data_IF_876533492667
#
_entry.id   IF_876533492667
#
_cell.length_a   1.000
_cell.length_b   1.000
_cell.length_c   1.000
_cell.angle_alpha   90.00
_cell.angle_beta   90.00
_cell.angle_gamma   90.00
#
_symmetry.space_group_name_H-M   'P 1'
#
loop_
_entity.id
_entity.type
_entity.pdbx_description
1 polymer ?
#
# COMPACT_ATOMS: atom_id res chain seq x y z
N UNK A 1 22.11 21.17 13.07
CA UNK A 1 22.76 19.83 13.74
C UNK A 1 22.41 18.46 13.22
N UNK A 2 23.18 17.97 12.53
CA UNK A 2 23.02 16.97 11.80
C UNK A 2 23.27 15.62 12.72
N UNK A 3 22.16 15.28 13.13
CA UNK A 3 21.72 14.30 13.95
C UNK A 3 21.32 13.46 13.10
N UNK A 4 21.61 12.49 12.65
CA UNK A 4 21.84 10.60 12.30
C UNK A 4 20.38 10.85 11.30
N UNK A 5 20.68 10.75 10.09
CA UNK A 5 19.46 10.25 8.74
C UNK A 5 19.71 8.59 9.79
N UNK A 6 19.42 8.52 11.03
CA UNK A 6 19.49 6.79 11.14
C UNK A 6 18.38 6.48 10.14
N UNK A 7 18.84 5.58 9.26
CA UNK A 7 18.33 5.04 7.92
C UNK A 7 16.97 4.94 8.49
N UNK A 8 15.71 5.84 7.79
CA UNK A 8 14.49 5.95 7.86
C UNK A 8 14.00 4.16 7.60
N UNK A 9 13.14 3.62 8.16
CA UNK A 9 12.56 2.26 8.16
C UNK A 9 11.29 2.39 7.83
N UNK A 10 10.52 1.62 7.20
CA UNK A 10 9.07 0.87 7.42
C UNK A 10 8.41 0.35 8.96
N UNK A 11 7.82 0.17 9.65
CA UNK A 11 7.52 0.60 10.72
C UNK A 11 7.23 -1.06 10.28
N UNK A 12 7.75 -2.19 11.03
CA UNK A 12 7.42 -3.73 11.14
C UNK A 12 6.03 -3.92 11.63
N UNK A 13 5.58 -4.79 10.77
CA UNK A 13 4.35 -5.65 11.03
C UNK A 13 3.65 -5.65 13.11
N UNK A 14 4.75 -6.11 13.59
CA UNK A 14 5.14 -6.92 14.77
C UNK A 14 4.98 -5.53 16.05
N UNK A 15 5.79 -3.99 15.13
CA UNK A 15 5.78 -3.14 15.81
C UNK A 15 4.71 -1.79 15.94
N UNK A 16 3.50 -2.58 14.51
CA UNK A 16 2.53 -1.32 14.31
C UNK A 16 1.15 -1.62 15.17
N UNK A 17 0.66 -0.65 15.46
CA UNK A 17 -0.63 -0.24 16.19
C UNK A 17 -1.19 0.70 15.39
N UNK A 18 -2.80 -0.09 14.84
CA UNK A 18 -3.83 0.67 14.76
C UNK A 18 -3.87 1.65 14.94
N UNK A 19 -4.04 1.60 16.29
CA UNK A 19 -4.52 2.81 17.41
C UNK A 19 -3.79 4.01 17.61
N UNK A 20 -2.57 3.91 17.15
CA UNK A 20 -1.52 4.79 17.18
C UNK A 20 -1.11 5.78 16.03
N UNK A 21 -1.06 6.95 16.50
CA UNK A 21 -0.56 8.37 15.15
C UNK A 21 0.75 8.10 15.46
N UNK A 22 1.41 7.87 14.33
CA UNK A 22 2.53 7.91 13.96
C UNK A 22 2.96 9.13 13.67
N UNK A 23 2.47 10.14 13.88
CA UNK A 23 2.79 11.53 13.42
C UNK A 23 3.56 12.28 13.83
N UNK A 24 5.15 12.32 14.07
CA UNK A 24 5.73 12.84 14.89
C UNK A 24 6.52 14.06 14.08
N UNK A 25 6.54 15.14 15.00
CA UNK A 25 7.56 16.31 14.52
C UNK A 25 9.13 15.64 14.03
N UNK A 26 9.43 14.76 14.32
CA UNK A 26 11.00 14.42 13.62
C UNK A 26 10.47 12.87 13.44
N UNK A 27 10.57 12.68 12.05
CA UNK A 27 10.21 11.57 11.46
C UNK A 27 11.33 10.19 12.08
N UNK A 28 10.89 9.05 12.58
CA UNK A 28 10.98 8.34 12.94
C UNK A 28 11.08 6.56 11.96
N UNK A 29 10.07 6.85 11.37
CA UNK A 29 9.72 5.86 9.87
C UNK A 29 9.70 6.85 8.71
N UNK A 30 9.61 5.92 8.13
CA UNK A 30 9.36 5.55 6.45
C UNK A 30 7.89 6.04 6.05
N UNK A 31 7.07 7.45 6.15
CA UNK A 31 5.83 7.51 5.34
C UNK A 31 5.80 7.35 3.82
N UNK A 32 4.80 6.81 3.70
CA UNK A 32 4.35 6.58 2.38
C UNK A 32 3.42 6.67 1.51
N UNK A 33 2.94 7.00 0.72
CA UNK A 33 1.55 6.64 -0.18
C UNK A 33 1.18 5.78 -1.10
N UNK A 34 -0.19 4.86 -1.17
CA UNK A 34 -0.17 3.86 -1.99
C UNK A 34 -1.57 4.08 -2.49
N UNK A 35 -1.16 4.52 -3.72
CA UNK A 35 -2.49 4.72 -4.64
C UNK A 35 -2.81 3.11 -5.08
N UNK A 36 -3.66 2.79 -5.15
CA UNK A 36 -4.60 1.41 -5.86
C UNK A 36 -5.56 1.55 -6.19
N UNK A 37 -5.68 1.13 -7.38
CA UNK A 37 -7.03 1.15 -8.71
C UNK A 37 -7.11 -0.41 -8.78
N UNK A 38 -8.46 -0.76 -8.83
CA UNK A 38 -9.19 -2.34 -9.20
C UNK A 38 -9.75 -1.47 -10.54
N UNK A 39 -9.08 -2.64 -11.80
CA UNK A 39 -9.82 -2.78 -13.01
C UNK A 39 -10.85 -4.04 -13.69
N UNK A 40 -12.17 -3.58 -14.13
CA UNK A 40 -12.51 -4.23 -14.58
C UNK A 40 -12.93 -4.26 -16.21
N UNK A 41 -12.45 -5.42 -17.15
CA UNK A 41 -13.07 -5.10 -18.77
C UNK A 41 -11.66 -3.85 -18.88
N UNK A 42 -10.97 -3.51 -18.42
CA UNK A 42 -9.97 -2.83 -18.08
C UNK A 42 -9.89 -1.58 -17.78
N UNK A 43 -11.10 -1.15 -17.70
CA UNK A 43 -11.49 -0.03 -16.73
C UNK A 43 -11.99 -0.06 -15.41
N UNK A 44 -11.24 1.13 -14.91
CA UNK A 44 -11.66 1.87 -13.56
C UNK A 44 -13.06 1.39 -12.68
N UNK A 45 -12.81 0.95 -12.22
CA UNK A 45 -14.52 0.27 -11.69
C UNK A 45 -14.10 0.94 -9.76
N UNK A 46 -12.94 0.82 -9.43
CA UNK A 46 -12.84 1.37 -7.93
C UNK A 46 -10.85 1.73 -8.14
N UNK A 47 -10.97 2.93 -6.97
CA UNK A 47 -9.36 3.35 -6.53
C UNK A 47 -9.73 4.63 -5.15
N UNK A 48 -8.43 4.62 -4.96
CA UNK A 48 -8.13 4.88 -3.97
C UNK A 48 -6.47 5.36 -4.02
N UNK A 49 -6.17 6.36 -2.68
CA UNK A 49 -4.78 6.84 -2.14
C UNK A 49 -5.02 6.24 -0.59
N UNK A 50 -4.10 5.94 0.02
CA UNK A 50 -3.77 5.73 1.40
C UNK A 50 -2.39 6.45 1.51
N UNK A 51 -2.48 7.78 2.36
CA UNK A 51 -1.47 8.21 2.72
C UNK A 51 -0.78 7.59 4.07
N UNK A 52 0.19 8.54 4.52
CA UNK A 52 0.81 8.29 5.70
C UNK A 52 0.88 7.12 6.37
N UNK A 53 1.26 6.36 5.25
CA UNK A 53 1.72 4.56 5.42
C UNK A 53 2.82 4.79 5.96
N UNK A 54 3.18 3.91 7.10
CA UNK A 54 4.23 4.03 7.93
C UNK A 54 4.69 2.63 7.74
N UNK A 55 3.82 1.33 7.82
CA UNK A 55 4.09 0.10 7.90
C UNK A 55 4.56 0.05 6.43
N UNK A 56 5.42 -1.96 7.01
CA UNK A 56 6.39 -1.89 5.48
C UNK A 56 4.87 -2.43 4.32
N UNK A 57 4.70 -1.83 3.37
CA UNK A 57 3.79 -2.25 2.40
C UNK A 57 3.29 -3.47 2.51
N UNK A 58 4.25 -4.54 2.61
CA UNK A 58 3.60 -6.16 2.35
C UNK A 58 2.83 -6.60 3.84
N UNK A 59 3.00 -5.49 4.89
CA UNK A 59 2.02 -5.70 6.33
C UNK A 59 1.11 -5.17 6.15
N UNK A 60 1.03 -3.62 5.25
CA UNK A 60 -0.16 -2.67 5.38
C UNK A 60 -1.31 -3.95 4.12
N UNK A 61 -0.83 -4.33 2.94
CA UNK A 61 -1.42 -5.07 2.05
C UNK A 61 -2.40 -6.41 2.97
N UNK A 62 -1.57 -6.99 3.90
CA UNK A 62 -2.15 -8.18 4.15
C UNK A 62 -3.54 -7.45 5.75
N UNK A 63 -3.14 -6.56 6.41
CA UNK A 63 -3.70 -5.61 7.57
C UNK A 63 -4.88 -4.87 7.07
N UNK A 64 -4.65 -4.44 6.06
CA UNK A 64 -5.93 -3.31 5.30
C UNK A 64 -5.94 -3.08 4.17
N UNK A 65 -5.22 -3.11 3.18
CA UNK A 65 -5.84 -3.12 2.07
C UNK A 65 -6.89 -4.06 1.17
N UNK A 66 -6.02 -5.45 1.72
CA UNK A 66 -6.62 -6.99 1.19
C UNK A 66 -8.41 -6.84 1.79
N UNK A 67 -8.08 -6.68 2.75
CA UNK A 67 -9.55 -6.87 3.61
C UNK A 67 -10.41 -6.00 3.27
N UNK A 68 -9.86 -4.31 3.08
CA UNK A 68 -10.54 -3.56 2.45
C UNK A 68 -11.17 -3.86 0.71
N UNK A 69 -10.59 -4.26 0.12
CA UNK A 69 -10.76 -4.96 -1.34
C UNK A 69 -11.47 -6.20 -1.19
N UNK A 70 -11.71 -7.16 -0.27
CA UNK A 70 -12.43 -8.11 -0.30
C UNK A 70 -13.77 -7.82 0.29
N UNK A 71 -13.82 -6.74 1.06
CA UNK A 71 -15.16 -6.52 1.28
C UNK A 71 -15.66 -5.47 0.52
N UNK A 72 -15.02 -4.74 -0.45
CA UNK A 72 -15.80 -4.08 -1.73
C UNK A 72 -15.97 -5.40 -2.37
N UNK A 73 -15.36 -6.15 -2.71
CA UNK A 73 -16.01 -7.94 -4.20
C UNK A 73 -17.56 -8.15 -2.59
N UNK A 74 -17.19 -8.19 -1.78
CA UNK A 74 -18.65 -8.84 -1.06
C UNK A 74 -19.63 -7.89 -1.27
N UNK A 75 -19.46 -6.64 -1.02
CA UNK A 75 -21.04 -5.41 -1.15
C UNK A 75 -21.12 -5.41 -2.68
N UNK A 76 -20.33 -4.41 -2.85
CA UNK A 76 -20.71 -3.89 -4.56
C UNK A 76 -20.78 -5.03 -5.67
N UNK A 77 -20.66 -6.33 -5.30
CA UNK A 77 -20.55 -7.14 -6.76
C UNK A 77 -21.23 -8.37 -6.46
N UNK A 78 -21.51 -8.64 -4.48
CA UNK A 78 -22.63 -10.02 -4.56
C UNK A 78 -21.91 -10.85 -4.88
N UNK A 79 -22.61 -12.43 -3.74
CA UNK A 79 -22.10 -13.45 -3.74
C UNK A 79 -21.83 -14.29 -5.18
N UNK A 80 -22.39 -14.12 -6.61
CA UNK A 80 -22.08 -14.24 -7.57
C UNK A 80 -20.80 -13.73 -8.59
N UNK A 81 -20.10 -12.69 -8.47
CA UNK A 81 -18.79 -12.42 -8.76
C UNK A 81 -17.69 -12.85 -8.61
N UNK A 82 -17.74 -13.44 -9.55
CA UNK A 82 -16.09 -14.58 -10.05
C UNK A 82 -15.99 -13.85 -11.08
N UNK A 83 -15.25 -12.54 -10.54
CA UNK A 83 -14.13 -11.96 -11.25
C UNK A 83 -12.74 -11.79 -11.63
N UNK A 84 -12.36 -12.27 -12.51
CA UNK A 84 -10.76 -12.19 -12.97
C UNK A 84 -10.96 -10.54 -12.98
N UNK A 85 -9.77 -9.99 -11.37
CA UNK A 85 -9.79 -8.70 -11.44
C UNK A 85 -8.72 -8.40 -12.73
N UNK A 86 -9.24 -8.31 -13.91
CA UNK A 86 -7.71 -8.15 -14.94
C UNK A 86 -6.51 -8.00 -14.62
N UNK A 87 -6.60 -6.61 -13.90
CA UNK A 87 -5.63 -6.14 -12.98
C UNK A 87 -5.69 -5.33 -12.13
N UNK A 88 -4.71 -5.41 -10.52
CA UNK A 88 -4.52 -4.52 -9.65
C UNK A 88 -3.63 -3.41 -9.75
N UNK A 89 -3.79 -2.04 -10.15
CA UNK A 89 -2.35 -1.18 -10.45
C UNK A 89 -2.58 -0.78 -8.58
N UNK A 90 -1.22 -1.01 -8.56
CA UNK A 90 -0.51 0.02 -6.82
C UNK A 90 0.96 0.59 -7.29
N UNK A 91 0.63 2.03 -7.01
CA UNK A 91 1.76 3.00 -6.76
C UNK A 91 2.09 3.27 -5.61
N UNK A 92 3.77 2.98 -5.27
CA UNK A 92 4.00 3.21 -3.87
C UNK A 92 4.69 4.62 -4.16
N UNK A 93 4.59 5.68 -3.30
CA UNK A 93 5.69 6.32 -3.44
C UNK A 93 5.71 7.42 -1.88
N UNK A 94 6.91 7.50 -1.64
CA UNK A 94 7.66 7.23 -0.66
C UNK A 94 8.00 8.87 -0.60
N UNK A 95 7.43 9.96 0.59
CA UNK A 95 7.32 10.95 0.60
C UNK A 95 8.36 12.18 1.21
N UNK A 96 9.44 11.08 1.84
CA UNK A 96 11.01 11.59 2.91
C UNK A 96 11.89 11.20 1.69
N UNK A 97 11.85 10.98 0.69
CA UNK A 97 13.32 10.52 -0.55
C UNK A 97 12.62 11.39 -1.90
N UNK A 98 14.52 11.84 -2.34
CA UNK A 98 14.46 12.05 -3.78
C UNK A 98 14.33 11.01 -4.98
N UNK A 99 13.37 9.96 -4.35
CA UNK A 99 13.34 8.06 -4.93
C UNK A 99 12.00 8.49 -5.60
N UNK A 100 12.35 8.14 -6.73
CA UNK A 100 11.17 8.00 -8.06
C UNK A 100 10.33 7.15 -7.40
N UNK A 101 9.11 7.39 -7.51
CA UNK A 101 7.91 6.60 -7.48
C UNK A 101 7.86 5.25 -8.20
N UNK A 102 7.53 4.15 -7.55
CA UNK A 102 7.49 2.83 -7.99
C UNK A 102 6.08 2.26 -8.20
N UNK A 103 5.78 2.38 -9.17
CA UNK A 103 4.48 2.01 -10.40
C UNK A 103 4.69 0.45 -10.56
N UNK A 104 3.82 -0.03 -10.46
CA UNK A 104 3.91 -1.86 -10.38
C UNK A 104 2.41 -1.96 -10.60
N UNK A 105 1.83 -2.84 -11.80
CA UNK A 105 0.92 -3.71 -12.60
C UNK A 105 0.47 -4.85 -11.83
N UNK A 106 -0.23 -5.28 -11.14
CA UNK A 106 -0.41 -6.66 -11.43
C UNK A 106 -1.25 -7.59 -11.05
N UNK A 107 -1.50 -8.82 -11.76
CA UNK A 107 -2.54 -9.45 -11.95
C UNK A 107 -3.61 -9.87 -11.07
N UNK A 108 -4.44 -9.60 -10.83
CA UNK A 108 -5.98 -9.66 -10.06
C UNK A 108 -5.17 -9.43 -8.25
N UNK A 109 -5.72 -9.90 -7.60
CA UNK A 109 -4.88 -9.43 -5.97
C UNK A 109 -3.75 -10.26 -5.64
N UNK A 110 -3.28 -10.57 -6.78
CA UNK A 110 -1.66 -11.27 -6.05
C UNK A 110 -0.73 -10.23 -6.50
N UNK A 111 -0.42 -9.21 -5.82
CA UNK A 111 0.41 -8.41 -5.80
C UNK A 111 1.85 -9.16 -5.01
N UNK A 112 3.05 -9.00 -6.02
CA UNK A 112 4.27 -9.65 -4.95
C UNK A 112 4.84 -8.28 -4.94
N UNK A 113 4.71 -8.03 -3.87
CA UNK A 113 5.47 -7.42 -2.54
C UNK A 113 6.76 -7.20 -2.42
N UNK A 114 7.66 -8.32 -2.75
CA UNK A 114 8.54 -8.46 -2.27
C UNK A 114 9.67 -7.51 -3.36
N UNK A 115 8.73 -7.40 -4.58
CA UNK A 115 9.52 -6.50 -6.33
C UNK A 115 9.29 -4.94 -5.48
N UNK A 116 8.85 -5.03 -4.66
CA UNK A 116 8.45 -3.93 -4.15
C UNK A 116 9.54 -3.06 -2.95
N UNK A 117 9.63 -4.02 -2.14
CA UNK A 117 10.81 -4.12 -0.83
C UNK A 117 12.21 -3.58 -1.31
N UNK A 118 12.41 -4.93 -2.70
CA UNK A 118 13.87 -5.23 -3.17
C UNK A 118 14.39 -3.99 -4.08
N UNK A 119 13.46 -3.00 -4.10
CA UNK A 119 14.30 -1.61 -4.86
C UNK A 119 14.50 -0.09 -3.88
N UNK A 120 14.48 -1.05 -2.72
CA UNK A 120 15.23 -0.02 -1.72
C UNK A 120 17.02 0.27 -1.34
#
# INVERSE_FOLDING_TARGET
>A
TQLEQDKLRFLQLDEWDEHNSYGEDVPTYLHCSIEWRVLLNNKVVYGDTEQDVVLIPIGYWHTILRPKLERLRGRKFGPGWHMRCDDTYVTVSVTDRTQRNLVKSFKDLNINWLIILNTT
#
